data_IF_941942078475
#
_entry.id   IF_941942078475
#
_cell.length_a   1.000
_cell.length_b   1.000
_cell.length_c   1.000
_cell.angle_alpha   90.00
_cell.angle_beta   90.00
_cell.angle_gamma   90.00
#
_symmetry.space_group_name_H-M   'P 1'
#
loop_
_entity.id
_entity.type
_entity.pdbx_description
1 polymer ?
#
# COMPACT_ATOMS: atom_id res chain seq x y z
N UNK A 1 24.53 -18.52 11.05
CA UNK A 1 24.00 -20.14 11.33
C UNK A 1 23.43 -19.93 10.01
N UNK A 2 23.70 -20.85 9.13
CA UNK A 2 23.23 -21.08 7.63
C UNK A 2 22.28 -22.46 7.72
N UNK A 3 20.78 -22.25 8.04
CA UNK A 3 19.83 -23.04 7.93
C UNK A 3 19.73 -23.97 6.10
N UNK A 4 20.89 -25.09 5.96
CA UNK A 4 20.73 -25.70 4.68
C UNK A 4 19.57 -26.62 4.73
N UNK A 5 19.01 -27.32 4.27
CA UNK A 5 17.47 -28.06 4.40
C UNK A 5 18.20 -29.33 4.55
N UNK A 6 18.09 -30.36 5.42
CA UNK A 6 18.63 -31.66 4.86
C UNK A 6 18.35 -32.68 4.39
N UNK A 7 17.56 -32.30 3.42
CA UNK A 7 16.55 -33.31 2.83
C UNK A 7 16.41 -33.37 0.99
N UNK A 8 17.60 -32.61 0.82
CA UNK A 8 17.98 -33.26 -0.85
C UNK A 8 18.72 -34.09 -1.30
N UNK A 9 18.59 -34.65 -2.11
CA UNK A 9 19.12 -35.78 -2.91
C UNK A 9 20.56 -34.84 -3.39
N UNK A 10 21.85 -35.69 -2.87
CA UNK A 10 23.01 -35.46 -3.46
C UNK A 10 22.97 -35.14 -5.19
N UNK A 11 22.68 -35.58 -5.96
CA UNK A 11 22.47 -35.09 -7.00
C UNK A 11 22.15 -33.75 -7.35
N UNK A 12 20.62 -33.33 -6.40
CA UNK A 12 20.48 -32.12 -7.07
C UNK A 12 20.99 -30.81 -5.93
N UNK A 13 21.71 -31.43 -5.02
CA UNK A 13 22.78 -30.36 -4.73
C UNK A 13 23.48 -29.34 -5.23
N UNK A 14 24.40 -29.76 -6.15
CA UNK A 14 24.93 -29.34 -7.74
C UNK A 14 24.58 -28.03 -8.01
N UNK A 15 23.23 -28.43 -8.54
CA UNK A 15 22.35 -27.83 -9.95
C UNK A 15 21.61 -26.26 -8.73
N UNK A 16 21.32 -26.87 -8.38
CA UNK A 16 20.70 -25.51 -6.82
C UNK A 16 22.02 -24.64 -6.58
N UNK A 17 23.03 -25.28 -5.99
CA UNK A 17 24.60 -24.24 -5.53
C UNK A 17 24.48 -23.46 -6.62
N UNK A 18 24.67 -24.17 -7.72
CA UNK A 18 25.41 -23.57 -9.46
C UNK A 18 24.13 -22.03 -9.73
N UNK A 19 22.70 -23.13 -9.19
CA UNK A 19 21.90 -21.72 -9.51
C UNK A 19 21.56 -20.38 -8.37
N UNK A 20 21.95 -20.92 -7.10
CA UNK A 20 22.04 -19.55 -6.23
C UNK A 20 23.35 -18.94 -6.73
N UNK A 21 24.64 -19.54 -6.95
CA UNK A 21 25.55 -18.92 -6.80
C UNK A 21 25.27 -18.18 -8.32
N UNK A 22 25.00 -17.94 -9.02
CA UNK A 22 24.73 -17.32 -10.36
C UNK A 22 23.31 -16.46 -9.91
N UNK A 23 22.31 -16.50 -9.24
CA UNK A 23 21.65 -15.49 -8.77
C UNK A 23 22.53 -14.31 -7.85
N UNK A 24 23.14 -15.21 -7.03
CA UNK A 24 23.78 -14.07 -5.90
C UNK A 24 24.71 -13.08 -6.96
N UNK A 25 25.74 -13.73 -8.04
CA UNK A 25 26.40 -12.75 -8.67
C UNK A 25 25.82 -12.23 -10.02
N UNK A 26 24.49 -12.11 -10.32
CA UNK A 26 23.73 -11.29 -11.03
C UNK A 26 23.14 -10.05 -10.06
N UNK A 27 22.72 -10.58 -9.18
CA UNK A 27 22.47 -9.29 -7.70
C UNK A 27 23.70 -8.22 -7.16
N UNK A 28 24.96 -9.03 -7.46
CA UNK A 28 25.87 -8.44 -6.80
C UNK A 28 26.41 -7.34 -8.02
N UNK A 29 26.19 -7.53 -9.75
CA UNK A 29 26.30 -6.92 -10.19
C UNK A 29 25.35 -5.41 -10.17
N UNK A 30 24.12 -5.69 -9.85
CA UNK A 30 22.88 -4.65 -9.77
C UNK A 30 23.27 -3.28 -8.59
N UNK A 31 24.71 -4.23 -7.83
CA UNK A 31 24.28 -3.20 -6.62
C UNK A 31 26.48 -2.67 -7.12
N UNK A 32 27.12 -2.62 -7.63
CA UNK A 32 28.15 -1.89 -7.83
C UNK A 32 27.66 -0.39 -8.34
N UNK A 33 27.21 0.25 -7.61
CA UNK A 33 27.12 1.81 -7.30
C UNK A 33 28.70 2.38 -7.17
N UNK A 34 28.90 3.41 -7.80
CA UNK A 34 30.28 3.98 -7.86
C UNK A 34 30.42 4.65 -6.96
N UNK A 35 31.49 4.24 -6.33
CA UNK A 35 32.11 5.73 -5.27
C UNK A 35 31.77 6.97 -5.68
N UNK A 36 31.52 7.16 -6.47
CA UNK A 36 30.99 8.98 -6.78
C UNK A 36 29.62 9.03 -6.17
N UNK A 37 28.57 8.28 -6.19
CA UNK A 37 27.37 8.55 -5.40
C UNK A 37 27.18 7.87 -4.04
N UNK A 38 28.01 7.29 -3.19
CA UNK A 38 28.35 7.24 -2.08
C UNK A 38 28.28 8.70 -0.77
N UNK A 39 29.02 9.57 -1.93
CA UNK A 39 29.06 10.66 -1.05
C UNK A 39 27.57 11.30 -1.23
N UNK A 40 26.57 11.07 -2.40
CA UNK A 40 25.17 11.66 -2.27
C UNK A 40 24.45 10.93 -0.87
N UNK A 41 24.76 9.76 -0.59
CA UNK A 41 24.14 9.01 0.15
C UNK A 41 24.36 8.97 1.87
N UNK A 42 25.94 9.67 2.29
CA UNK A 42 26.01 10.05 3.37
C UNK A 42 25.38 10.60 3.97
N UNK A 43 24.91 11.83 3.23
CA UNK A 43 23.36 12.84 3.68
C UNK A 43 22.20 12.27 3.89
N UNK A 44 21.81 10.92 3.27
CA UNK A 44 21.33 10.38 3.64
C UNK A 44 20.94 9.31 5.14
N UNK A 45 22.18 9.03 4.87
CA UNK A 45 22.41 8.17 6.61
C UNK A 45 22.39 9.39 7.50
N UNK A 46 22.69 10.52 7.60
CA UNK A 46 22.42 11.78 8.77
C UNK A 46 21.14 11.92 9.09
N UNK A 47 20.33 11.54 7.84
CA UNK A 47 18.45 11.72 8.23
C UNK A 47 17.56 10.31 8.71
N UNK A 48 18.66 8.71 8.80
CA UNK A 48 18.26 7.90 9.60
C UNK A 48 17.17 8.60 10.63
N UNK A 49 16.26 9.16 10.32
CA UNK A 49 14.97 8.86 11.49
C UNK A 49 14.81 7.42 11.83
N UNK A 50 14.61 7.30 13.14
CA UNK A 50 14.99 6.64 14.39
C UNK A 50 13.48 5.46 13.53
N UNK A 51 13.44 4.59 12.78
CA UNK A 51 12.05 4.02 12.60
C UNK A 51 12.03 3.92 13.92
N UNK A 52 9.99 4.14 14.04
CA UNK A 52 9.52 4.42 14.96
C UNK A 52 8.97 2.53 15.19
N UNK A 53 8.74 1.94 14.47
CA UNK A 53 8.27 0.47 14.90
C UNK A 53 9.47 -0.43 14.78
N UNK A 54 11.00 0.11 16.06
CA UNK A 54 11.56 -0.66 16.05
C UNK A 54 12.43 -0.19 17.25
N UNK A 55 12.51 -1.35 17.82
CA UNK A 55 13.69 -0.98 19.32
C UNK A 55 15.18 -0.82 19.36
N UNK A 56 15.71 -0.41 20.28
CA UNK A 56 17.14 -0.59 20.02
C UNK A 56 17.73 -1.49 19.88
N UNK A 57 17.27 -2.94 19.58
CA UNK A 57 17.43 -4.38 19.45
C UNK A 57 17.34 -4.66 17.97
N UNK A 58 16.45 -3.84 17.18
CA UNK A 58 16.19 -4.27 15.99
C UNK A 58 14.71 -4.93 16.21
N UNK A 59 14.00 -5.12 17.43
CA UNK A 59 13.22 -5.90 17.89
C UNK A 59 11.77 -5.05 17.11
N UNK A 60 10.59 -5.40 16.22
CA UNK A 60 9.26 -4.90 15.82
C UNK A 60 8.63 -4.48 17.32
N UNK A 61 8.21 -3.15 16.87
CA UNK A 61 7.25 -3.02 18.43
C UNK A 61 6.24 -1.82 18.15
N UNK A 62 5.15 -1.99 18.35
CA UNK A 62 3.97 -1.19 18.34
C UNK A 62 4.22 0.31 18.97
N UNK A 63 4.34 1.61 18.45
CA UNK A 63 4.75 2.74 18.73
C UNK A 63 3.60 2.92 20.19
N UNK A 64 4.02 2.95 21.27
CA UNK A 64 3.19 4.32 22.30
C UNK A 64 2.40 5.07 22.15
N UNK A 65 1.47 5.32 22.54
CA UNK A 65 0.67 6.69 21.88
C UNK A 65 0.15 7.08 22.95
N UNK A 66 -0.28 6.95 24.01
CA UNK A 66 -0.71 6.85 24.99
C UNK A 66 -0.68 8.55 25.82
N UNK A 67 0.46 8.85 25.85
CA UNK A 67 1.01 10.63 25.71
C UNK A 67 0.83 11.06 25.02
N UNK A 68 -0.12 10.45 23.77
CA UNK A 68 -0.39 11.93 22.48
C UNK A 68 -1.98 12.25 23.09
N UNK A 69 -2.22 13.81 22.61
CA UNK A 69 -3.18 14.07 22.34
C UNK A 69 -4.33 13.72 21.59
N UNK A 70 -5.44 13.60 21.62
CA UNK A 70 -6.48 13.12 20.66
C UNK A 70 -6.85 14.58 20.63
N UNK A 71 -6.38 14.72 18.84
CA UNK A 71 -6.95 15.56 17.50
C UNK A 71 -7.40 15.10 16.68
N UNK A 72 -8.52 15.94 16.24
CA UNK A 72 -9.14 15.97 14.85
C UNK A 72 -8.25 15.17 13.70
N UNK A 73 -8.12 14.84 12.84
CA UNK A 73 -6.93 13.88 12.01
C UNK A 73 -8.39 13.99 10.61
N UNK A 74 -7.54 13.60 9.36
CA UNK A 74 -8.08 13.61 8.04
C UNK A 74 -7.14 12.88 7.26
N UNK A 75 -7.74 11.79 6.54
CA UNK A 75 -6.70 11.46 5.10
C UNK A 75 -7.37 11.33 4.09
N UNK A 76 -6.93 11.49 3.12
CA UNK A 76 -7.57 11.47 1.71
C UNK A 76 -6.48 10.43 0.52
N UNK A 77 -7.33 9.49 0.21
CA UNK A 77 -6.31 8.70 -0.30
C UNK A 77 -6.93 8.19 -2.10
N UNK A 78 -6.25 7.99 -2.95
CA UNK A 78 -6.73 7.74 -4.17
C UNK A 78 -5.92 6.58 -5.16
N UNK A 79 -6.55 5.72 -6.03
CA UNK A 79 -6.12 4.57 -6.62
C UNK A 79 -6.69 4.51 -7.99
N UNK A 80 -6.62 4.09 -9.22
CA UNK A 80 -6.62 3.94 -10.68
C UNK A 80 -6.91 2.70 -10.53
N UNK A 81 -8.20 2.52 -11.84
CA UNK A 81 -8.38 0.82 -12.25
C UNK A 81 -8.52 1.16 -14.04
N UNK A 82 -7.26 0.84 -14.87
CA UNK A 82 -7.13 0.87 -16.14
C UNK A 82 -8.06 -0.20 -16.54
N UNK A 83 -8.83 -0.05 -17.34
CA UNK A 83 -10.20 -0.74 -18.17
C UNK A 83 -10.04 -0.22 -19.58
N UNK A 84 -10.25 -1.04 -20.40
CA UNK A 84 -10.74 -1.19 -21.83
C UNK A 84 -11.94 -0.18 -21.90
N UNK A 85 -12.54 0.66 -22.98
CA UNK A 85 -13.71 1.18 -23.28
C UNK A 85 -15.19 -0.10 -23.18
N UNK A 86 -14.40 -1.04 -23.80
CA UNK A 86 -15.37 -2.60 -24.19
C UNK A 86 -15.89 -3.19 -22.28
N UNK A 87 -15.15 -3.01 -21.29
CA UNK A 87 -15.39 -3.61 -20.14
C UNK A 87 -16.02 -1.96 -19.45
N UNK A 88 -15.57 -1.21 -19.88
CA UNK A 88 -16.46 0.14 -19.00
C UNK A 88 -17.57 0.44 -19.37
N UNK A 89 -18.13 -0.18 -20.62
CA UNK A 89 -19.18 -0.31 -21.50
C UNK A 89 -20.46 -1.00 -20.61
N UNK A 90 -19.80 -1.94 -20.20
CA UNK A 90 -20.16 -3.73 -19.82
C UNK A 90 -20.46 -3.11 -18.13
N UNK A 91 -19.90 -2.28 -17.74
CA UNK A 91 -20.11 -1.90 -15.99
C UNK A 91 -21.61 -2.00 -15.83
N UNK A 92 -22.77 -1.44 -16.25
CA UNK A 92 -23.70 -1.28 -15.94
C UNK A 92 -25.06 -2.47 -15.93
N UNK A 93 -24.43 -3.48 -16.46
CA UNK A 93 -24.93 -5.05 -17.08
C UNK A 93 -24.01 -5.89 -16.35
N UNK A 94 -23.31 -5.25 -15.61
CA UNK A 94 -22.57 -6.95 -14.88
C UNK A 94 -23.76 -8.10 -13.79
N UNK A 95 -23.29 -8.78 -14.14
CA UNK A 95 -24.23 -10.27 -13.78
C UNK A 95 -23.97 -10.30 -12.26
N UNK A 96 -22.81 -9.82 -11.54
CA UNK A 96 -22.86 -10.12 -10.51
C UNK A 96 -23.38 -8.47 -9.18
N UNK A 97 -24.49 -7.80 -10.10
CA UNK A 97 -24.83 -6.28 -9.75
C UNK A 97 -23.72 -5.42 -10.02
N UNK A 98 -23.89 -4.44 -9.47
CA UNK A 98 -23.09 -3.18 -9.71
C UNK A 98 -21.62 -3.11 -9.34
N UNK A 99 -20.94 -3.08 -9.65
CA UNK A 99 -19.20 -2.93 -9.44
C UNK A 99 -18.91 -2.11 -8.74
N UNK A 100 -19.26 -0.57 -8.52
CA UNK A 100 -19.08 0.66 -7.80
C UNK A 100 -19.50 0.37 -6.69
N UNK A 101 -20.98 -0.03 -6.61
CA UNK A 101 -21.67 -0.08 -5.46
C UNK A 101 -21.01 -1.03 -4.09
N UNK A 102 -20.65 -2.20 -5.08
CA UNK A 102 -20.03 -3.44 -4.36
C UNK A 102 -18.89 -3.08 -3.81
N UNK A 103 -17.59 -2.45 -4.71
CA UNK A 103 -16.33 -1.71 -4.39
C UNK A 103 -16.58 -0.46 -3.06
N UNK A 104 -17.43 0.53 -3.10
CA UNK A 104 -17.68 1.34 -2.37
C UNK A 104 -17.58 0.51 -0.95
N UNK A 105 -18.68 -0.02 -0.46
CA UNK A 105 -19.43 -0.84 0.40
C UNK A 105 -17.56 -1.88 1.15
N UNK A 106 -16.92 -2.47 -0.13
CA UNK A 106 -15.76 -3.62 0.05
C UNK A 106 -14.72 -1.74 0.74
N UNK A 107 -14.49 -0.96 0.25
CA UNK A 107 -13.43 0.10 0.73
C UNK A 107 -14.18 0.69 2.47
N UNK A 108 -15.13 0.88 2.36
CA UNK A 108 -15.74 1.08 3.24
C UNK A 108 -15.79 0.24 4.84
N UNK A 109 -15.78 -1.53 4.27
CA UNK A 109 -15.80 -2.42 5.36
C UNK A 109 -13.83 -2.05 5.97
N UNK A 110 -13.16 -2.24 4.62
CA UNK A 110 -11.69 -2.14 4.57
C UNK A 110 -11.19 -0.88 5.62
N UNK A 111 -11.52 -0.15 5.76
CA UNK A 111 -11.42 1.06 6.41
C UNK A 111 -11.27 0.49 7.76
N UNK A 112 -12.64 -0.04 8.14
CA UNK A 112 -12.70 -0.16 9.41
C UNK A 112 -11.50 -1.39 10.20
N UNK A 113 -11.27 -2.12 9.21
CA UNK A 113 -10.50 -3.59 9.30
C UNK A 113 -9.16 -3.06 9.13
N UNK A 114 -9.02 -1.69 9.22
CA UNK A 114 -7.25 -1.78 8.55
C UNK A 114 -6.17 -2.16 9.64
N UNK A 115 -6.48 -2.34 11.08
CA UNK A 115 -5.59 -2.60 12.04
C UNK A 115 -5.39 -4.08 12.46
N UNK A 116 -6.38 -4.99 11.79
CA UNK A 116 -6.39 -6.55 11.01
C UNK A 116 -5.49 -6.64 10.17
N UNK A 117 -5.45 -5.61 9.20
CA UNK A 117 -4.83 -5.92 7.70
C UNK A 117 -2.95 -5.29 8.03
N UNK A 118 -2.60 -5.02 8.49
CA UNK A 118 -1.79 -3.75 8.90
C UNK A 118 -1.09 -3.88 10.17
N UNK A 119 -0.12 -4.84 10.70
CA UNK A 119 0.31 -5.45 11.94
C UNK A 119 0.81 -3.74 12.76
N UNK A 120 1.21 -3.03 12.22
CA UNK A 120 1.60 -1.91 13.44
C UNK A 120 0.56 -0.56 13.24
N UNK A 121 -0.62 -0.79 12.47
CA UNK A 121 -1.78 -0.12 12.89
C UNK A 121 -2.49 0.14 14.36
N UNK A 122 -2.50 1.05 15.04
CA UNK A 122 -3.37 1.17 16.09
C UNK A 122 -4.76 0.50 15.71
N UNK A 123 -5.67 -0.17 16.20
CA UNK A 123 -6.86 0.40 16.23
C UNK A 123 -8.00 1.77 16.66
N UNK A 124 -8.33 2.25 15.57
CA UNK A 124 -8.50 4.01 15.57
C UNK A 124 -10.65 3.48 15.24
N UNK A 125 -10.85 4.37 15.83
CA UNK A 125 -12.78 4.85 15.94
C UNK A 125 -12.51 5.53 14.87
N UNK A 126 -13.02 5.37 13.76
CA UNK A 126 -13.46 6.12 12.35
C UNK A 126 -14.86 7.03 12.79
N UNK A 127 -15.10 8.61 12.60
CA UNK A 127 -16.13 9.30 12.33
C UNK A 127 -16.63 9.81 11.35
N UNK A 128 -15.59 9.43 9.48
CA UNK A 128 -16.17 9.47 8.65
C UNK A 128 -15.51 8.18 7.68
N UNK A 129 -16.21 8.46 7.08
CA UNK A 129 -15.17 7.26 5.78
C UNK A 129 -16.36 7.38 4.18
N UNK A 130 -15.67 7.96 3.71
CA UNK A 130 -16.58 8.41 1.82
C UNK A 130 -15.41 7.65 1.02
N UNK A 131 -15.70 7.02 0.41
CA UNK A 131 -15.32 6.07 -1.05
C UNK A 131 -16.13 6.64 -2.22
N UNK A 132 -15.63 7.70 -3.38
CA UNK A 132 -16.09 7.85 -4.20
C UNK A 132 -15.42 7.18 -5.54
N UNK A 133 -16.38 6.61 -6.22
CA UNK A 133 -15.65 5.97 -7.32
C UNK A 133 -16.23 6.62 -9.01
N UNK A 134 -15.64 7.10 -9.75
CA UNK A 134 -15.89 7.70 -10.89
C UNK A 134 -15.76 6.72 -12.30
N UNK A 135 -16.26 6.53 -13.32
CA UNK A 135 -16.00 5.92 -14.34
C UNK A 135 -15.29 7.29 -15.30
N UNK A 136 -14.29 6.79 -15.89
CA UNK A 136 -13.43 7.96 -16.55
C UNK A 136 -13.36 7.36 -18.23
N UNK A 137 -12.56 8.08 -19.00
CA UNK A 137 -12.28 7.19 -20.48
C UNK A 137 -11.90 6.42 -20.64
N UNK A 138 -10.63 5.93 -19.82
CA UNK A 138 -9.77 4.96 -19.62
C UNK A 138 -9.60 4.04 -18.63
N UNK A 139 -10.45 3.67 -17.43
CA UNK A 139 -10.78 3.22 -16.25
C UNK A 139 -12.14 3.82 -15.26
N UNK A 140 -11.36 3.55 -13.85
CA UNK A 140 -12.36 3.98 -12.85
C UNK A 140 -11.61 4.77 -11.66
N UNK A 141 -11.62 5.85 -11.62
CA UNK A 141 -10.99 7.06 -10.43
C UNK A 141 -11.54 6.37 -8.81
N UNK A 142 -10.82 6.03 -8.19
CA UNK A 142 -11.17 6.19 -6.58
C UNK A 142 -10.54 7.06 -5.79
N UNK A 143 -11.36 7.40 -5.20
CA UNK A 143 -11.05 8.83 -3.94
C UNK A 143 -11.67 8.11 -2.74
N UNK A 144 -10.83 8.61 -1.79
CA UNK A 144 -11.24 8.06 -0.58
C UNK A 144 -11.34 8.96 1.00
N UNK A 145 -11.25 9.39 1.44
CA UNK A 145 -12.05 10.20 3.04
C UNK A 145 -11.90 9.44 4.07
N UNK A 146 -10.83 10.03 5.15
CA UNK A 146 -11.24 8.77 6.39
C UNK A 146 -11.30 10.09 7.32
N UNK A 147 -12.12 10.42 8.45
CA UNK A 147 -11.46 11.06 9.57
C UNK A 147 -12.39 10.28 11.14
N UNK A 148 -10.95 10.55 12.10
CA UNK A 148 -10.80 10.17 13.01
C UNK A 148 -10.70 11.87 14.03
N UNK A 149 -11.25 11.29 15.47
CA UNK A 149 -10.14 12.33 16.36
C UNK A 149 -9.74 11.31 17.29
N UNK A 150 -8.55 11.04 17.20
CA UNK A 150 -7.21 10.10 17.94
C UNK A 150 -5.85 10.59 18.22
N UNK A 151 -5.47 9.95 18.61
CA UNK A 151 -3.92 9.98 18.94
C UNK A 151 -2.87 10.12 17.63
N UNK A 152 -3.65 8.92 16.69
CA UNK A 152 -2.69 8.68 15.69
C UNK A 152 -3.56 9.08 14.19
N UNK A 153 -2.86 8.91 13.04
CA UNK A 153 -3.43 9.40 12.05
C UNK A 153 -4.29 8.23 11.27
N UNK A 154 -5.24 8.85 10.22
CA UNK A 154 -5.70 7.54 9.36
C UNK A 154 -5.07 7.40 7.76
N UNK A 155 -3.57 7.82 7.99
CA UNK A 155 -3.42 7.84 6.14
C UNK A 155 -3.77 6.23 6.11
N UNK A 156 -3.31 5.30 6.46
CA UNK A 156 -3.77 3.61 6.32
C UNK A 156 -5.29 3.69 6.22
N UNK A 157 -5.82 3.69 7.13
CA UNK A 157 -7.28 3.63 7.11
C UNK A 157 -7.54 4.08 4.85
N UNK A 158 -7.63 5.17 4.70
CA UNK A 158 -7.84 5.69 3.60
C UNK A 158 -6.87 4.87 2.49
N UNK A 159 -6.08 4.17 2.45
CA UNK A 159 -4.92 3.68 1.24
C UNK A 159 -5.55 2.29 1.23
N UNK A 160 -6.05 1.32 2.46
CA UNK A 160 -6.40 0.42 2.63
C UNK A 160 -7.79 0.41 1.76
N UNK A 161 -8.74 1.68 2.19
CA UNK A 161 -10.17 1.53 1.65
C UNK A 161 -10.33 2.03 -0.21
N UNK A 162 -9.14 2.61 -0.22
CA UNK A 162 -8.67 2.68 -1.85
C UNK A 162 -8.30 1.59 -2.59
N UNK A 163 -7.27 0.51 -2.08
CA UNK A 163 -7.23 -0.50 -2.49
C UNK A 163 -8.14 -1.82 -2.49
N UNK A 164 -8.57 -1.73 -1.38
CA UNK A 164 -9.59 -2.87 -1.57
C UNK A 164 -10.91 -2.57 -2.54
N UNK A 165 -10.99 -1.01 -2.60
CA UNK A 165 -12.32 -0.99 -3.84
C UNK A 165 -11.43 -1.13 -4.87
N UNK A 166 -10.52 -1.16 -5.20
CA UNK A 166 -9.82 -1.17 -6.47
C UNK A 166 -9.88 -2.93 -6.91
N UNK A 167 -9.17 -3.64 -6.02
CA UNK A 167 -9.46 -4.18 -5.97
C UNK A 167 -10.49 -5.92 -5.76
N UNK A 168 -11.64 -5.09 -5.51
CA UNK A 168 -12.90 -5.50 -5.84
C UNK A 168 -13.42 -5.18 -7.51
N UNK A 169 -13.58 -3.68 -7.43
CA UNK A 169 -13.48 -3.53 -8.84
C UNK A 169 -13.27 -4.65 -9.88
N UNK A 170 -11.77 -4.81 -9.90
CA UNK A 170 -10.61 -6.29 -10.22
C UNK A 170 -12.10 -7.07 -10.33
N UNK A 171 -11.80 -7.76 -9.17
CA UNK A 171 -12.67 -8.81 -8.98
C UNK A 171 -13.71 -9.17 -9.60
N UNK A 172 -14.69 -7.92 -9.64
CA UNK A 172 -16.52 -8.01 -10.24
C UNK A 172 -16.21 -8.07 -11.50
N UNK A 173 -15.00 -7.29 -12.70
CA UNK A 173 -14.86 -7.05 -13.96
C UNK A 173 -13.52 -8.09 -14.57
N UNK A 174 -13.11 -9.22 -13.55
CA UNK A 174 -12.02 -9.96 -14.31
C UNK A 174 -12.20 -10.90 -15.40
N UNK A 175 -13.90 -11.54 -15.45
CA UNK A 175 -14.60 -11.86 -15.82
C UNK A 175 -14.32 -11.37 -17.41
N UNK A 176 -14.66 -10.61 -17.61
CA UNK A 176 -14.43 -9.90 -18.96
C UNK A 176 -13.24 -9.24 -19.31
N UNK A 177 -12.36 -8.95 -18.78
CA UNK A 177 -10.73 -8.69 -18.98
C UNK A 177 -10.02 -8.96 -17.32
N UNK A 178 -8.96 -10.04 -17.93
CA UNK A 178 -7.98 -10.29 -16.95
C UNK A 178 -6.90 -9.43 -16.82
N UNK A 179 -6.86 -8.48 -17.88
CA UNK A 179 -6.00 -7.54 -18.16
C UNK A 179 -6.09 -6.12 -17.54
N UNK A 180 -6.99 -6.04 -16.51
CA UNK A 180 -6.83 -4.69 -15.80
C UNK A 180 -6.22 -4.70 -15.15
N UNK A 181 -5.69 -3.00 -14.83
CA UNK A 181 -4.47 -2.94 -13.76
C UNK A 181 -5.33 -2.01 -12.48
N UNK A 182 -4.58 -2.36 -11.63
CA UNK A 182 -4.64 -1.49 -10.46
C UNK A 182 -3.26 -0.36 -10.77
N UNK A 183 -3.32 0.93 -10.44
CA UNK A 183 -2.56 1.54 -10.61
C UNK A 183 -2.80 2.74 -9.65
N UNK A 184 -1.63 3.48 -9.41
CA UNK A 184 -1.26 4.99 -8.46
C UNK A 184 -2.70 4.68 -6.90
N UNK A 185 -2.45 3.45 -6.50
CA UNK A 185 -2.60 3.57 -4.76
C UNK A 185 -1.81 5.04 -4.06
N UNK A 186 -2.00 5.68 -3.60
CA UNK A 186 -1.72 7.29 -2.95
C UNK A 186 -2.26 7.42 -2.25
N UNK A 187 -1.21 8.04 -0.82
CA UNK A 187 -1.45 9.20 -0.10
C UNK A 187 -1.80 10.16 -0.83
N UNK A 188 -2.72 11.37 -0.90
CA UNK A 188 -2.88 12.50 -1.39
C UNK A 188 -2.97 14.12 -0.64
N UNK A 189 -3.31 13.66 0.40
CA UNK A 189 -3.37 14.57 1.58
C UNK A 189 -3.90 14.10 3.19
N UNK A 190 -2.75 14.51 3.63
CA UNK A 190 -3.36 14.29 5.45
C UNK A 190 -3.17 15.37 6.02
N UNK A 191 -4.04 15.96 7.27
CA UNK A 191 -4.08 16.53 8.19
C UNK A 191 -4.55 16.62 9.73
N UNK A 192 -3.45 17.16 10.59
CA UNK A 192 -3.73 16.90 11.84
C UNK A 192 -2.35 16.12 12.67
N UNK A 193 -2.28 16.74 13.89
CA UNK A 193 -1.23 15.66 14.50
C UNK A 193 -0.06 16.39 14.10
N UNK A 194 1.10 16.02 15.16
CA UNK A 194 2.24 16.47 15.40
C UNK A 194 3.18 16.79 14.29
N UNK A 195 3.74 16.44 13.26
CA UNK A 195 3.86 16.38 12.07
C UNK A 195 3.31 17.50 11.06
N UNK A 196 1.53 18.05 11.37
CA UNK A 196 1.47 18.84 10.65
C UNK A 196 0.91 17.85 9.28
N UNK A 197 0.00 18.74 8.17
CA UNK A 197 -0.42 18.63 7.29
C UNK A 197 0.64 18.19 5.70
N UNK A 198 -0.08 17.19 5.19
CA UNK A 198 0.59 16.82 4.12
C UNK A 198 -0.21 16.89 2.86
N UNK A 199 0.54 17.35 1.53
CA UNK A 199 -0.32 17.18 0.45
C UNK A 199 0.47 16.87 -0.96
N UNK A 200 0.04 16.22 -1.28
CA UNK A 200 0.65 15.51 -2.98
C UNK A 200 1.43 17.16 -3.12
N UNK A 201 2.13 16.56 -3.78
CA UNK A 201 2.82 17.83 -5.26
C UNK A 201 2.91 17.39 -6.25
N UNK A 202 2.04 17.61 -7.48
CA UNK A 202 1.92 17.09 -8.49
C UNK A 202 1.99 15.82 -9.08
N UNK A 203 1.18 15.78 -10.05
CA UNK A 203 1.91 14.33 -10.59
C UNK A 203 3.63 14.31 -11.32
N UNK A 204 3.72 13.23 -10.62
CA UNK A 204 5.03 12.34 -11.21
C UNK A 204 4.80 11.77 -12.63
N UNK A 205 5.30 12.91 -13.77
CA UNK A 205 5.14 12.77 -15.02
C UNK A 205 6.29 11.22 -15.55
#
# INVERSE_FOLDING_TARGET
MKIIPQRLEPSLRKPVIAALKRCATKIKCEIEFSAASASKYDNLLVMAKKLSHYDAQGQARMVDVSSKARTAREAEASAFVVMTPEVLRALPENPKGDPLEVARTAGIMAAKRTAELIPMCHPVALSHIAVTLRVCENGVSIATKVKTTAETGVEMEALVAASVAALTVYDMCKALDRGIEIREVMLERKSGGKIGDYRRSGKRK
#
